data_IF_204620174180
#
_entry.id   IF_204620174180
#
_cell.length_a   1.000
_cell.length_b   1.000
_cell.length_c   1.000
_cell.angle_alpha   90.00
_cell.angle_beta   90.00
_cell.angle_gamma   90.00
#
_symmetry.space_group_name_H-M   'P 1'
#
loop_
_entity.id
_entity.type
_entity.pdbx_description
1 polymer ?
#
# COMPACT_ATOMS: atom_id res chain seq x y z
N UNK A 1 4.22 -1.83 -12.10
CA UNK A 1 2.68 -2.03 -11.76
C UNK A 1 1.79 -1.38 -12.65
N UNK A 2 0.76 -1.62 -13.10
CA UNK A 2 -0.55 -0.66 -13.43
C UNK A 2 -1.85 -0.59 -12.53
N UNK A 3 -2.38 0.63 -12.45
CA UNK A 3 -3.17 0.90 -11.35
C UNK A 3 -4.23 -0.50 -11.19
N UNK A 4 -5.16 -1.06 -11.95
CA UNK A 4 -6.22 -1.79 -12.11
C UNK A 4 -5.77 -3.54 -11.35
N UNK A 5 -3.88 -3.44 -11.74
CA UNK A 5 -3.55 -4.56 -11.35
C UNK A 5 -2.86 -4.66 -9.74
N UNK A 6 -2.68 -3.19 -9.36
CA UNK A 6 -2.63 -2.71 -8.08
C UNK A 6 -3.68 -2.99 -7.18
N UNK A 7 -4.96 -2.59 -7.54
CA UNK A 7 -6.13 -2.14 -7.19
C UNK A 7 -6.45 -4.34 -7.05
N UNK A 8 -6.35 -4.86 -8.01
CA UNK A 8 -6.56 -6.36 -7.63
C UNK A 8 -5.72 -6.97 -6.92
N UNK A 9 -4.93 -6.69 -6.93
CA UNK A 9 -3.59 -7.43 -5.95
C UNK A 9 -3.63 -7.19 -4.33
N UNK A 10 -4.07 -5.82 -4.42
CA UNK A 10 -4.95 -5.09 -2.88
C UNK A 10 -5.76 -5.79 -2.53
N UNK A 11 -7.05 -5.86 -3.12
CA UNK A 11 -7.68 -7.05 -2.63
C UNK A 11 -7.68 -8.37 -2.58
N UNK A 12 -7.04 -9.28 -3.50
CA UNK A 12 -6.88 -10.22 -3.38
C UNK A 12 -6.11 -11.15 -1.92
N UNK A 13 -5.37 -9.74 -1.66
CA UNK A 13 -4.28 -9.79 -0.10
C UNK A 13 -5.52 -9.35 0.61
N UNK A 14 -6.52 -9.65 0.76
CA UNK A 14 -7.44 -9.65 1.73
C UNK A 14 -7.03 -7.89 2.51
N UNK A 15 -6.93 -6.72 1.50
CA UNK A 15 -7.13 -5.35 2.57
C UNK A 15 -8.79 -4.99 2.25
N UNK A 16 -9.37 -4.39 3.45
CA UNK A 16 -10.81 -3.37 3.14
C UNK A 16 -10.62 -2.54 2.16
N UNK A 17 -11.46 -2.42 1.48
CA UNK A 17 -11.89 -1.74 0.17
C UNK A 17 -12.79 -0.66 0.63
N UNK A 18 -13.01 0.34 0.02
CA UNK A 18 -13.91 1.62 0.04
C UNK A 18 -14.12 2.41 -0.71
N UNK A 19 -14.23 1.98 -2.16
CA UNK A 19 -13.83 2.79 -3.42
C UNK A 19 -12.36 2.81 -3.51
N UNK A 20 -11.81 4.19 -3.53
CA UNK A 20 -10.90 3.47 -4.02
C UNK A 20 -9.59 4.07 -3.19
N UNK A 21 -9.98 3.33 -1.82
CA UNK A 21 -9.55 3.18 -0.29
C UNK A 21 -9.05 2.19 0.29
N UNK A 22 -7.81 1.83 0.34
CA UNK A 22 -7.52 0.21 0.89
C UNK A 22 -7.25 0.63 2.38
N UNK A 23 -7.47 0.02 3.37
CA UNK A 23 -7.50 0.17 4.99
C UNK A 23 -6.60 -1.11 5.13
N UNK A 24 -5.48 -0.53 6.25
CA UNK A 24 -4.89 -1.88 6.98
C UNK A 24 -5.96 -2.72 7.58
N UNK A 25 -5.90 -4.23 7.52
CA UNK A 25 -7.02 -4.94 8.28
C UNK A 25 -6.65 -4.81 10.29
N UNK A 26 -7.89 -4.98 10.43
CA UNK A 26 -7.46 -5.26 12.17
C UNK A 26 -6.42 -6.72 12.41
N UNK A 27 -5.30 -6.02 13.48
CA UNK A 27 -4.80 -7.20 13.57
C UNK A 27 -3.47 -7.45 12.75
N UNK A 28 -3.48 -6.96 11.88
CA UNK A 28 -2.78 -7.18 10.89
C UNK A 28 -1.51 -5.70 10.30
N UNK A 29 -0.34 -6.23 9.69
CA UNK A 29 0.56 -5.13 9.39
C UNK A 29 0.93 -5.04 7.86
N UNK A 30 0.39 -4.33 7.21
CA UNK A 30 1.17 -3.51 5.80
C UNK A 30 2.34 -3.18 5.59
N UNK A 31 3.08 -3.59 4.79
CA UNK A 31 4.19 -2.94 4.59
C UNK A 31 4.37 -2.82 2.57
N UNK A 32 4.53 -1.83 2.05
CA UNK A 32 5.04 -1.17 0.84
C UNK A 32 6.34 -1.34 0.39
N UNK A 33 6.33 -2.31 -0.46
CA UNK A 33 7.68 -1.69 -1.04
C UNK A 33 7.70 -0.85 -2.35
N UNK A 34 8.47 0.17 -2.54
CA UNK A 34 8.37 1.13 -3.81
C UNK A 34 10.09 1.09 -4.43
N UNK A 35 10.28 0.94 -5.83
CA UNK A 35 11.68 1.28 -6.71
C UNK A 35 11.62 2.65 -6.69
N UNK A 36 12.54 3.57 -6.05
CA UNK A 36 13.10 4.89 -6.15
C UNK A 36 14.35 5.06 -6.96
N UNK A 37 14.07 5.00 -7.91
CA UNK A 37 15.68 4.68 -8.39
C UNK A 37 16.92 3.74 -8.32
N UNK A 38 17.69 3.85 -7.57
CA UNK A 38 18.63 2.18 -6.93
C UNK A 38 18.68 2.17 -5.78
N UNK A 39 17.33 2.66 -4.90
CA UNK A 39 17.72 2.46 -3.70
C UNK A 39 16.05 2.04 -3.16
N UNK A 40 15.63 0.63 -2.65
CA UNK A 40 14.13 0.51 -2.28
C UNK A 40 13.78 1.52 -1.08
N UNK A 41 12.23 2.13 -1.20
CA UNK A 41 12.13 3.00 0.14
C UNK A 41 10.64 1.71 0.30
N UNK A 42 10.95 1.36 1.74
CA UNK A 42 10.55 0.62 2.12
C UNK A 42 9.00 1.42 3.32
N UNK A 43 7.80 1.35 3.06
CA UNK A 43 6.78 1.69 3.89
C UNK A 43 6.46 0.82 5.00
N UNK A 44 6.72 0.94 5.54
CA UNK A 44 6.17 -0.32 6.97
C UNK A 44 4.83 0.35 8.00
N UNK A 45 4.32 -0.48 8.66
CA UNK A 45 2.87 -0.10 9.00
C UNK A 45 2.28 1.00 8.43
N UNK A 46 1.80 1.01 7.42
CA UNK A 46 0.68 1.13 6.26
C UNK A 46 -0.52 1.17 7.13
N UNK A 47 -1.45 2.13 7.11
CA UNK A 47 -2.40 2.36 7.86
C UNK A 47 -3.63 2.32 6.70
N UNK A 48 -3.60 3.02 5.46
CA UNK A 48 -4.81 3.03 4.37
C UNK A 48 -3.27 3.45 2.96
N UNK A 49 -3.89 2.85 1.91
CA UNK A 49 -3.73 3.24 0.30
C UNK A 49 -4.65 3.64 -0.35
N UNK A 50 -4.42 5.01 -1.02
CA UNK A 50 -5.43 5.60 -1.52
C UNK A 50 -5.18 5.27 -3.64
N UNK A 51 -5.74 5.12 -3.81
CA UNK A 51 -5.27 4.68 -5.43
C UNK A 51 -6.17 5.38 -6.70
N UNK A 52 -5.67 6.56 -6.77
CA UNK A 52 -6.42 7.34 -7.62
C UNK A 52 -5.53 7.44 -9.21
N UNK A 53 -6.41 6.66 -10.00
CA UNK A 53 -5.68 6.60 -11.45
C UNK A 53 -4.03 5.83 -11.42
N UNK A 54 -3.18 7.28 -12.02
CA UNK A 54 -1.84 6.28 -12.11
C UNK A 54 -0.69 6.86 -10.85
N UNK A 55 -1.60 7.53 -9.84
CA UNK A 55 -0.83 7.74 -8.49
C UNK A 55 -1.28 7.08 -7.58
N UNK A 56 -1.05 7.07 -6.18
CA UNK A 56 -0.99 6.05 -4.66
C UNK A 56 -1.11 7.53 -3.63
N UNK A 57 -1.42 7.24 -2.76
CA UNK A 57 -1.25 8.15 -1.34
C UNK A 57 -1.28 6.80 -0.53
N UNK A 58 -0.15 6.51 -0.13
CA UNK A 58 0.10 5.77 1.60
C UNK A 58 0.20 6.51 2.35
N UNK A 59 -0.76 6.23 3.41
CA UNK A 59 -0.85 7.26 5.08
C UNK A 59 -0.25 5.88 5.56
N UNK A 60 0.41 6.11 6.42
CA UNK A 60 1.12 5.59 7.96
C UNK A 60 0.67 5.51 9.24
N UNK A 61 0.95 4.94 9.99
CA UNK A 61 -0.09 4.92 11.31
C UNK A 61 0.71 5.95 12.17
N UNK A 62 1.75 6.65 11.81
CA UNK A 62 1.80 7.80 12.42
C UNK A 62 1.61 8.99 11.66
N UNK A 63 0.25 8.83 10.84
CA UNK A 63 -0.06 10.00 9.86
C UNK A 63 0.93 10.77 8.79
N UNK A 64 2.19 10.04 8.43
CA UNK A 64 3.32 10.21 7.70
C UNK A 64 2.32 9.91 6.43
N UNK A 65 2.97 10.45 5.23
CA UNK A 65 1.86 10.45 4.34
C UNK A 65 3.19 10.80 3.01
N UNK A 66 2.94 9.26 1.72
CA UNK A 66 3.69 9.25 1.20
C UNK A 66 2.97 9.41 -0.38
N UNK A 67 3.37 10.26 -1.33
CA UNK A 67 2.92 10.05 -2.71
C UNK A 67 3.66 9.89 -3.79
N UNK A 68 3.32 8.38 -4.31
CA UNK A 68 4.22 7.88 -5.34
C UNK A 68 3.66 7.47 -6.50
N UNK A 69 4.19 6.81 -7.96
CA UNK A 69 3.03 6.56 -9.08
C UNK A 69 3.57 4.60 -8.63
N UNK A 70 1.73 4.23 -9.28
CA UNK A 70 1.50 3.04 -9.14
C UNK A 70 2.65 2.39 -9.94
N UNK A 71 3.22 2.88 -10.54
CA UNK A 71 4.47 2.42 -11.86
C UNK A 71 5.44 1.87 -10.73
N UNK A 72 6.09 2.70 -9.67
CA UNK A 72 6.84 2.10 -8.56
C UNK A 72 6.52 1.08 -7.11
N UNK A 73 5.14 0.57 -7.20
CA UNK A 73 5.08 -0.30 -6.35
C UNK A 73 5.25 -1.32 -6.71
N UNK A 74 6.49 -1.75 -6.44
CA UNK A 74 7.49 -3.51 -6.16
C UNK A 74 6.40 -4.36 -5.43
N UNK A 75 5.86 -3.86 -4.37
CA UNK A 75 5.38 -5.33 -3.79
C UNK A 75 4.32 -4.89 -2.26
N UNK A 76 3.58 -5.74 -2.52
CA UNK A 76 2.73 -5.25 -0.58
C UNK A 76 2.56 -6.54 -0.01
N UNK A 77 3.15 -5.96 1.41
CA UNK A 77 3.34 -7.66 2.27
C UNK A 77 1.71 -7.37 3.20
N UNK A 78 0.84 -8.13 3.48
CA UNK A 78 0.52 -8.55 4.36
C UNK A 78 0.77 -9.26 5.42
N UNK A 79 0.66 -8.75 6.74
CA UNK A 79 1.06 -9.94 7.92
C UNK A 79 0.46 -10.00 9.32
N UNK A 80 0.38 -10.80 10.34
CA UNK A 80 -0.31 -10.75 11.24
C UNK A 80 0.56 -10.24 12.13
N UNK A 81 -0.18 -9.07 12.90
CA UNK A 81 0.65 -8.42 14.04
C UNK A 81 0.61 -9.05 15.14
N UNK A 82 1.63 -9.68 15.54
CA UNK A 82 2.20 -10.56 16.19
C UNK A 82 2.52 -9.67 18.08
N UNK A 83 1.33 -8.62 17.92
CA UNK A 83 1.16 -8.29 19.40
C UNK A 83 1.35 -9.37 20.62
#
# INVERSE_FOLDING_TARGET
MQAAQLVDLLTRLGLPRDGEVFACPAGHLVTVYLGLGTEPLIIDRVARIDVAGEHLLITGVRKDRYATAVAQVLAVRLAADSK
#
